data_IF_738035545472
#
_entry.id   IF_738035545472
#
_cell.length_a   1.000
_cell.length_b   1.000
_cell.length_c   1.000
_cell.angle_alpha   90.00
_cell.angle_beta   90.00
_cell.angle_gamma   90.00
#
_symmetry.space_group_name_H-M   'P 1'
#
loop_
_entity.id
_entity.type
_entity.pdbx_description
1 polymer ?
#
# COMPACT_ATOMS: atom_id res chain seq x y z
N UNK A 1 -9.00 31.02 -47.43
CA UNK A 1 -8.20 31.99 -45.70
C UNK A 1 -8.08 33.04 -45.83
N UNK A 2 -8.63 33.94 -45.54
CA UNK A 2 -8.77 35.50 -46.09
C UNK A 2 -7.71 36.28 -45.05
N UNK A 3 -6.83 37.35 -45.59
CA UNK A 3 -5.72 38.29 -45.57
C UNK A 3 -5.92 38.79 -44.53
N UNK A 4 -7.78 38.65 -43.88
CA UNK A 4 -7.61 39.38 -42.96
C UNK A 4 -7.22 38.29 -41.11
N UNK A 5 -7.11 36.97 -41.68
CA UNK A 5 -7.30 35.92 -40.61
C UNK A 5 -5.82 35.67 -40.43
N UNK A 6 -4.54 36.08 -41.01
CA UNK A 6 -3.11 36.37 -41.10
C UNK A 6 -2.84 36.91 -40.09
N UNK A 7 -3.29 38.23 -40.18
CA UNK A 7 -3.00 39.60 -39.50
C UNK A 7 -3.38 39.40 -38.17
N UNK A 8 -4.63 38.83 -37.71
CA UNK A 8 -5.49 38.80 -36.58
C UNK A 8 -4.32 37.62 -35.62
N UNK A 9 -4.20 36.93 -36.38
CA UNK A 9 -2.86 35.11 -36.02
C UNK A 9 -1.66 35.94 -35.87
N UNK A 10 -1.10 36.75 -36.29
CA UNK A 10 -0.01 37.43 -36.14
C UNK A 10 -0.15 38.24 -34.86
N UNK A 11 -1.17 39.57 -34.61
CA UNK A 11 -1.29 40.02 -33.30
C UNK A 11 -1.75 39.43 -32.30
N UNK A 12 -1.92 37.67 -32.01
CA UNK A 12 -2.15 37.16 -31.24
C UNK A 12 -0.81 36.41 -31.25
N UNK A 13 0.32 36.27 -31.84
CA UNK A 13 1.50 35.47 -31.67
C UNK A 13 2.43 36.38 -31.27
N UNK A 14 2.61 37.73 -31.34
CA UNK A 14 3.16 39.23 -30.84
C UNK A 14 2.54 39.30 -29.57
N UNK A 15 1.25 39.08 -29.21
CA UNK A 15 0.58 39.20 -27.47
C UNK A 15 0.95 37.90 -26.81
N UNK A 16 1.20 36.70 -27.10
CA UNK A 16 1.78 35.73 -26.57
C UNK A 16 3.06 36.34 -26.18
N UNK A 17 4.40 36.21 -27.64
CA UNK A 17 5.44 36.71 -27.28
C UNK A 17 5.86 37.96 -26.38
N UNK A 18 5.04 39.16 -26.14
CA UNK A 18 4.93 39.99 -25.14
C UNK A 18 4.65 39.24 -23.76
N UNK A 19 4.15 38.22 -23.37
CA UNK A 19 3.56 37.90 -22.50
C UNK A 19 4.51 36.90 -21.75
N UNK A 20 5.72 35.90 -22.72
CA UNK A 20 6.75 35.61 -22.41
C UNK A 20 8.00 36.26 -22.22
N UNK A 21 7.91 37.47 -22.09
CA UNK A 21 8.96 38.38 -21.72
C UNK A 21 8.93 37.77 -20.02
N UNK A 22 9.94 36.82 -19.88
CA UNK A 22 10.29 36.81 -18.04
C UNK A 22 9.67 37.92 -17.37
N UNK A 23 9.39 37.28 -16.35
CA UNK A 23 9.11 38.20 -14.94
C UNK A 23 10.78 38.21 -14.19
N UNK A 24 11.14 39.40 -13.86
CA UNK A 24 12.60 40.05 -13.81
C UNK A 24 12.54 39.54 -11.86
N UNK A 25 13.77 39.32 -11.68
CA UNK A 25 14.70 38.85 -10.56
C UNK A 25 14.02 37.76 -9.81
N UNK A 26 14.85 36.78 -9.42
CA UNK A 26 15.12 36.12 -8.37
C UNK A 26 16.15 36.64 -7.51
N UNK A 27 16.21 36.52 -6.32
CA UNK A 27 17.43 37.34 -5.50
C UNK A 27 18.48 36.99 -6.16
N UNK A 28 20.06 37.38 -6.01
CA UNK A 28 21.13 37.12 -6.32
C UNK A 28 21.37 36.02 -5.50
N UNK A 29 21.95 34.75 -5.89
CA UNK A 29 22.32 33.61 -4.90
C UNK A 29 24.05 34.40 -4.61
N UNK A 30 24.47 34.11 -2.84
CA UNK A 30 25.34 35.12 -2.93
C UNK A 30 26.66 34.33 -2.82
N UNK A 31 27.75 35.28 -3.50
CA UNK A 31 28.72 34.68 -4.06
C UNK A 31 29.54 33.82 -3.27
N UNK A 32 29.46 32.44 -3.23
CA UNK A 32 30.12 31.63 -1.97
C UNK A 32 29.05 30.56 -1.64
N UNK A 33 27.83 30.52 -2.24
CA UNK A 33 26.84 29.56 -2.22
C UNK A 33 27.38 28.00 -2.88
N UNK A 34 27.56 28.05 -4.15
CA UNK A 34 28.76 27.34 -4.98
C UNK A 34 29.56 26.71 -4.42
N UNK A 35 30.73 27.62 -3.64
CA UNK A 35 31.88 27.28 -3.09
C UNK A 35 31.39 26.24 -1.16
N UNK A 36 30.53 26.96 -0.78
CA UNK A 36 29.64 26.52 0.14
C UNK A 36 28.95 24.91 0.02
N UNK A 37 28.48 24.90 -0.97
CA UNK A 37 27.95 23.85 -1.13
C UNK A 37 28.79 22.45 -1.69
N UNK A 38 29.57 23.09 -2.60
CA UNK A 38 30.90 21.87 -2.63
C UNK A 38 31.72 21.54 -1.58
N UNK A 39 31.75 22.60 -0.69
CA UNK A 39 32.70 22.12 0.67
C UNK A 39 31.49 21.12 1.80
N UNK A 40 30.29 21.66 1.48
CA UNK A 40 29.33 20.08 1.88
C UNK A 40 29.05 19.13 1.10
N UNK A 41 29.60 18.87 0.19
CA UNK A 41 29.58 17.18 -0.84
C UNK A 41 31.22 16.71 -0.66
N UNK A 42 32.18 17.83 -0.48
CA UNK A 42 33.78 17.26 0.26
C UNK A 42 33.69 16.59 1.52
N UNK A 43 32.51 17.20 2.30
CA UNK A 43 32.81 17.11 3.93
C UNK A 43 31.84 15.29 3.94
N UNK A 44 30.50 15.26 3.00
CA UNK A 44 30.17 13.81 2.66
C UNK A 44 30.92 13.07 2.46
N UNK A 45 31.53 13.17 1.05
CA UNK A 45 32.43 12.11 0.30
C UNK A 45 33.66 11.76 1.74
N UNK A 46 34.13 12.74 2.74
CA UNK A 46 34.96 12.28 3.50
C UNK A 46 34.43 11.27 4.87
N UNK A 47 33.02 12.08 5.03
CA UNK A 47 32.78 10.77 6.11
C UNK A 47 31.73 9.34 5.01
N UNK A 48 31.61 9.65 4.05
CA UNK A 48 31.30 8.03 3.48
C UNK A 48 32.49 7.07 3.59
N UNK A 49 33.58 7.51 3.10
CA UNK A 49 34.89 6.83 2.98
C UNK A 49 35.62 6.75 4.61
N UNK A 50 35.25 7.68 5.82
CA UNK A 50 35.32 7.03 7.15
C UNK A 50 34.03 6.13 7.54
N UNK A 51 33.12 6.15 7.16
CA UNK A 51 32.14 4.88 7.38
C UNK A 51 32.61 3.22 6.82
N UNK A 52 33.22 3.80 5.22
CA UNK A 52 33.81 2.37 5.04
C UNK A 52 35.05 1.86 5.72
N UNK A 53 35.97 2.62 5.96
CA UNK A 53 37.00 2.44 6.62
C UNK A 53 36.73 1.80 8.04
N UNK A 54 35.70 2.55 8.95
CA UNK A 54 35.43 1.66 10.40
C UNK A 54 34.44 0.57 9.95
N UNK A 55 33.84 0.30 8.69
CA UNK A 55 33.34 -1.11 8.14
C UNK A 55 34.26 -1.94 8.09
N UNK A 56 35.41 -1.68 7.52
CA UNK A 56 36.79 -2.18 7.20
C UNK A 56 37.44 -2.63 8.42
N UNK A 57 37.27 -1.96 9.32
CA UNK A 57 38.19 -1.71 10.57
C UNK A 57 37.41 -2.86 11.89
N UNK A 58 36.21 -3.14 12.00
CA UNK A 58 35.36 -3.85 12.46
C UNK A 58 34.57 -4.90 12.39
N UNK A 59 35.16 -5.48 10.86
CA UNK A 59 35.64 -6.86 10.31
C UNK A 59 36.43 -7.68 11.01
N UNK A 60 37.58 -7.43 11.54
CA UNK A 60 38.26 -8.34 12.67
C UNK A 60 38.10 -8.44 13.96
N UNK A 61 37.13 -8.10 14.48
CA UNK A 61 36.94 -8.50 15.96
C UNK A 61 35.62 -8.76 16.43
N UNK A 62 34.87 -9.90 15.63
CA UNK A 62 33.93 -10.02 16.88
C UNK A 62 33.38 -11.81 16.51
N UNK A 63 34.33 -12.10 17.74
CA UNK A 63 34.24 -13.36 18.31
C UNK A 63 32.68 -13.94 17.90
N UNK A 64 32.47 -15.21 17.14
CA UNK A 64 31.15 -15.38 17.13
C UNK A 64 30.28 -15.99 18.57
N UNK A 65 29.92 -15.58 19.23
CA UNK A 65 28.30 -16.23 20.34
C UNK A 65 27.41 -16.56 19.20
N UNK A 66 26.75 -17.67 18.88
CA UNK A 66 26.08 -18.62 18.39
C UNK A 66 25.03 -18.51 19.09
N UNK A 67 23.82 -18.10 18.71
CA UNK A 67 23.18 -18.30 19.27
C UNK A 67 21.83 -18.72 18.11
N UNK A 68 21.16 -19.72 18.09
CA UNK A 68 21.14 -20.31 16.68
C UNK A 68 19.74 -19.81 15.63
N UNK A 69 20.29 -19.38 14.46
CA UNK A 69 19.28 -18.39 13.34
C UNK A 69 18.67 -19.74 12.63
N UNK A 70 17.53 -19.34 13.02
CA UNK A 70 16.39 -20.69 12.63
C UNK A 70 16.32 -20.74 11.53
N UNK A 71 16.65 -21.52 10.97
CA UNK A 71 17.11 -22.23 9.31
C UNK A 71 15.87 -21.81 8.37
N UNK A 72 15.38 -20.63 7.85
CA UNK A 72 14.40 -20.66 6.86
C UNK A 72 14.93 -19.94 6.14
N UNK A 73 15.48 -20.73 4.53
CA UNK A 73 15.37 -20.39 3.35
C UNK A 73 16.29 -19.56 2.68
N UNK A 74 16.91 -19.81 1.65
CA UNK A 74 17.83 -19.26 1.13
C UNK A 74 17.45 -17.88 -0.11
N UNK A 75 16.89 -16.53 0.43
CA UNK A 75 15.88 -15.81 -0.42
C UNK A 75 17.35 -14.56 -0.24
N UNK A 76 17.88 -13.96 -1.29
CA UNK A 76 18.56 -13.01 -1.35
C UNK A 76 17.60 -12.03 -0.04
N UNK A 77 17.92 -11.01 0.57
CA UNK A 77 16.88 -10.25 1.75
C UNK A 77 16.92 -9.01 0.56
N UNK A 78 15.69 -8.98 0.34
CA UNK A 78 15.13 -7.49 -0.70
C UNK A 78 15.19 -6.45 -0.21
N UNK A 79 15.71 -5.48 -0.95
CA UNK A 79 16.53 -4.13 -0.82
C UNK A 79 15.19 -3.30 0.60
N UNK A 80 15.91 -2.79 1.24
CA UNK A 80 15.15 -1.97 2.58
C UNK A 80 14.49 -1.24 2.50
N UNK A 81 14.74 -0.46 1.15
CA UNK A 81 13.36 0.30 0.63
C UNK A 81 11.75 -0.14 0.37
N UNK A 82 12.09 -1.67 -0.11
CA UNK A 82 11.29 -2.54 0.07
C UNK A 82 9.99 -2.78 0.74
N UNK A 83 11.49 -3.41 1.98
CA UNK A 83 11.00 -4.34 3.05
C UNK A 83 10.00 -3.11 4.37
N UNK A 84 10.60 -1.82 4.14
CA UNK A 84 10.18 -1.12 5.77
C UNK A 84 9.11 -0.12 4.91
N UNK A 85 8.88 0.34 3.55
CA UNK A 85 8.18 0.57 2.94
C UNK A 85 6.94 0.84 3.75
N UNK A 86 5.99 0.02 4.24
CA UNK A 86 4.73 0.35 4.70
C UNK A 86 5.34 1.13 6.15
N UNK A 87 6.12 1.05 6.75
CA UNK A 87 6.41 1.59 8.18
C UNK A 87 7.01 3.28 8.02
N UNK A 88 7.37 3.03 6.71
CA UNK A 88 7.80 4.85 6.48
C UNK A 88 6.96 5.20 5.88
N UNK A 89 6.22 5.41 5.53
CA UNK A 89 4.91 6.08 5.31
C UNK A 89 4.12 7.23 6.46
N UNK A 90 4.19 8.48 6.12
CA UNK A 90 3.81 8.96 6.98
C UNK A 90 1.93 9.62 6.85
N UNK A 91 1.39 8.24 7.18
CA UNK A 91 -0.37 7.91 6.53
C UNK A 91 -0.43 7.57 7.81
N UNK A 92 -1.64 7.87 8.51
CA UNK A 92 -3.06 7.15 9.41
C UNK A 92 -2.69 5.98 9.22
N UNK A 93 -2.62 5.35 10.53
CA UNK A 93 -2.53 3.89 10.34
C UNK A 93 -3.90 3.10 9.86
N UNK A 94 -4.07 2.54 8.62
CA UNK A 94 -4.66 1.65 8.20
C UNK A 94 -4.72 0.73 7.02
N UNK A 95 -5.44 0.50 6.11
CA UNK A 95 -5.35 -0.55 5.29
C UNK A 95 -4.33 -0.82 4.36
N UNK A 96 -3.21 -0.43 4.68
CA UNK A 96 -1.76 -0.05 3.63
C UNK A 96 -1.38 -1.06 2.85
N UNK A 97 -1.07 -0.89 1.73
CA UNK A 97 -0.95 -2.52 0.73
C UNK A 97 0.97 -2.47 0.88
N UNK A 98 1.42 -3.56 1.29
CA UNK A 98 2.55 -4.11 0.65
C UNK A 98 3.38 -3.11 -0.39
N UNK A 99 4.55 -3.33 -0.51
CA UNK A 99 5.22 -2.04 -1.55
C UNK A 99 5.14 -2.85 -3.11
N UNK A 100 5.03 -4.26 -3.20
CA UNK A 100 4.87 -4.49 -4.48
C UNK A 100 3.99 -4.61 -5.10
N UNK A 101 2.74 -4.96 -4.40
CA UNK A 101 1.46 -4.52 -4.19
C UNK A 101 0.99 -3.52 -4.75
N UNK A 102 1.41 -2.24 -4.17
CA UNK A 102 1.10 -0.68 -4.97
C UNK A 102 2.39 -0.76 -5.75
N UNK A 103 3.69 -1.32 -6.38
CA UNK A 103 3.98 -1.52 -7.77
C UNK A 103 2.90 -1.78 -8.81
N UNK A 104 2.37 -3.00 -8.61
CA UNK A 104 1.41 -3.55 -9.04
C UNK A 104 0.22 -2.75 -9.45
N UNK A 105 -0.41 -2.46 -8.76
CA UNK A 105 -1.56 -1.30 -8.74
C UNK A 105 -0.96 -0.42 -9.44
N UNK A 106 -0.10 0.46 -9.79
CA UNK A 106 0.37 1.23 -10.32
C UNK A 106 0.63 1.13 -11.85
N UNK A 107 0.89 -0.18 -12.13
CA UNK A 107 1.24 -1.00 -13.57
C UNK A 107 -0.35 -1.24 -14.02
N UNK A 108 -1.36 -1.78 -12.89
CA UNK A 108 -2.84 -1.81 -13.49
C UNK A 108 -3.40 -0.70 -13.89
N UNK A 109 -3.34 0.61 -13.28
CA UNK A 109 -3.78 1.84 -13.36
C UNK A 109 -2.65 2.29 -14.97
N UNK A 110 -1.58 2.36 -15.07
CA UNK A 110 -1.04 2.86 -16.50
C UNK A 110 -1.36 1.22 -17.40
N UNK A 111 -1.86 0.12 -17.21
CA UNK A 111 -2.09 -0.97 -18.32
C UNK A 111 -3.57 0.04 -18.93
N UNK A 112 -4.78 0.19 -17.56
CA UNK A 112 -6.17 0.33 -18.26
C UNK A 112 -5.61 2.18 -18.69
N UNK A 113 -5.25 2.99 -18.31
CA UNK A 113 -5.16 3.86 -19.08
C UNK A 113 -4.67 3.69 -20.66
N UNK A 114 -3.45 3.34 -20.84
CA UNK A 114 -3.20 2.87 -22.44
C UNK A 114 -4.31 1.91 -22.84
N UNK A 115 -4.81 0.91 -22.53
CA UNK A 115 -5.70 0.22 -22.81
C UNK A 115 -7.53 1.31 -23.14
N UNK A 116 -7.24 1.57 -22.25
CA UNK A 116 -8.62 3.12 -22.51
C UNK A 116 -8.49 3.78 -23.45
N UNK A 117 -7.25 4.43 -24.13
CA UNK A 117 -6.62 4.94 -24.84
C UNK A 117 -6.91 4.38 -26.53
N UNK A 118 -6.67 2.70 -26.60
CA UNK A 118 -6.78 2.67 -27.39
C UNK A 118 -8.05 2.41 -27.78
N UNK A 119 -8.78 1.45 -26.84
CA UNK A 119 -9.98 0.73 -26.87
C UNK A 119 -10.82 2.16 -27.25
N UNK A 120 -11.12 3.04 -26.88
CA UNK A 120 -11.86 4.68 -26.84
C UNK A 120 -11.62 4.74 -28.60
N UNK A 121 -10.50 4.52 -28.90
CA UNK A 121 -10.69 5.13 -30.50
C UNK A 121 -10.29 3.22 -31.50
N UNK A 122 -11.28 2.36 -30.87
CA UNK A 122 -11.44 1.16 -31.87
C UNK A 122 -9.70 0.83 -31.94
N UNK A 123 -8.65 0.73 -31.80
CA UNK A 123 -7.61 0.45 -31.76
C UNK A 123 -7.26 -0.79 -31.05
N UNK A 124 -7.14 -2.12 -32.40
CA UNK A 124 -6.15 -3.22 -31.32
C UNK A 124 -5.24 -3.28 -30.30
N UNK A 125 -5.60 -3.48 -29.01
CA UNK A 125 -4.48 -3.32 -27.80
C UNK A 125 -3.68 -4.87 -27.83
N UNK A 126 -2.27 -4.52 -28.33
CA UNK A 126 -1.87 -5.19 -28.73
C UNK A 126 -0.92 -5.38 -27.20
N UNK A 127 -0.42 -6.36 -26.44
CA UNK A 127 0.86 -6.50 -25.41
C UNK A 127 1.91 -5.56 -25.62
N UNK A 128 2.42 -5.52 -26.97
CA UNK A 128 3.80 -4.61 -27.23
C UNK A 128 3.62 -3.03 -27.23
N UNK A 129 2.32 -2.76 -28.06
CA UNK A 129 1.66 -1.37 -27.65
C UNK A 129 1.55 -1.02 -26.19
N UNK A 130 1.05 -1.74 -25.39
CA UNK A 130 0.63 -1.64 -23.69
C UNK A 130 2.22 -1.62 -22.95
N UNK A 131 3.17 -2.37 -23.03
CA UNK A 131 4.63 -2.82 -22.68
C UNK A 131 5.00 -1.31 -23.08
N UNK A 132 5.11 -0.76 -24.21
CA UNK A 132 5.88 0.60 -24.82
C UNK A 132 5.35 1.74 -23.90
N UNK A 133 4.10 1.54 -23.97
CA UNK A 133 2.89 2.57 -23.33
C UNK A 133 3.64 3.03 -22.01
N UNK A 134 3.22 1.59 -20.86
CA UNK A 134 3.25 1.19 -19.45
C UNK A 134 4.98 1.81 -18.88
N UNK A 135 5.58 1.43 -20.20
CA UNK A 135 7.09 1.72 -19.64
C UNK A 135 7.54 3.28 -19.96
N UNK A 136 7.34 3.53 -20.82
CA UNK A 136 7.25 5.38 -20.90
C UNK A 136 6.59 6.14 -19.55
N UNK A 137 5.24 5.15 -19.10
CA UNK A 137 4.66 6.52 -18.47
C UNK A 137 5.57 6.31 -16.82
N UNK A 138 5.42 5.12 -16.39
CA UNK A 138 6.13 4.39 -15.24
C UNK A 138 7.54 4.63 -15.00
N UNK A 139 8.15 4.47 -16.21
CA UNK A 139 9.85 4.72 -16.61
C UNK A 139 10.20 3.21 -15.10
N UNK A 140 10.05 2.00 -15.70
CA UNK A 140 10.11 0.73 -14.95
C UNK A 140 10.03 -0.24 -15.48
N UNK A 141 10.42 -1.62 -15.67
CA UNK A 141 10.42 -2.49 -16.54
C UNK A 141 8.90 -3.10 -16.40
N UNK A 142 8.27 -3.45 -17.57
CA UNK A 142 6.89 -4.04 -17.59
C UNK A 142 6.92 -5.44 -18.83
N UNK A 143 6.71 -6.83 -18.39
CA UNK A 143 6.36 -8.35 -18.61
C UNK A 143 5.02 -8.84 -18.74
N UNK A 144 5.04 -9.40 -19.54
CA UNK A 144 4.17 -10.29 -19.74
C UNK A 144 3.69 -11.42 -18.36
N UNK A 145 4.65 -11.50 -17.80
CA UNK A 145 4.64 -11.90 -16.37
C UNK A 145 3.74 -10.53 -15.62
N UNK A 146 4.04 -9.75 -15.50
CA UNK A 146 2.63 -8.71 -14.58
C UNK A 146 1.00 -8.47 -15.23
N UNK A 147 1.31 -8.85 -16.45
CA UNK A 147 -0.01 -9.12 -17.09
C UNK A 147 -0.67 -10.47 -16.43
N UNK A 148 0.18 -11.30 -16.43
CA UNK A 148 -0.45 -12.57 -15.59
C UNK A 148 -0.91 -12.19 -14.21
N UNK A 149 0.13 -11.69 -13.48
CA UNK A 149 -0.16 -10.87 -12.40
C UNK A 149 -1.32 -10.03 -11.69
N UNK A 150 -1.48 -9.15 -13.31
CA UNK A 150 -2.82 -8.55 -12.94
C UNK A 150 -4.55 -9.23 -13.21
N UNK A 151 -3.77 -10.52 -14.10
CA UNK A 151 -5.08 -11.31 -13.87
C UNK A 151 -5.35 -12.02 -13.10
N UNK A 152 -4.43 -11.98 -12.26
CA UNK A 152 -4.51 -13.39 -11.09
C UNK A 152 -5.48 -12.61 -9.95
N UNK A 153 -4.84 -11.30 -9.91
CA UNK A 153 -6.12 -10.40 -9.05
C UNK A 153 -7.28 -9.98 -9.39
N UNK A 154 -7.24 -9.75 -10.73
CA UNK A 154 -8.52 -9.25 -11.20
C UNK A 154 -8.77 -9.84 -12.73
N UNK A 155 -9.18 -11.22 -12.39
CA UNK A 155 -9.67 -11.73 -13.49
C UNK A 155 -10.60 -11.40 -14.28
N UNK A 156 -11.79 -11.08 -14.14
CA UNK A 156 -12.21 -10.48 -15.33
C UNK A 156 -12.55 -8.86 -15.44
N UNK A 157 -11.13 -8.66 -15.08
CA UNK A 157 -10.61 -6.88 -15.58
C UNK A 157 -10.38 -7.34 -17.61
N UNK A 158 -10.03 -8.28 -18.21
CA UNK A 158 -9.11 -8.25 -19.37
C UNK A 158 -9.74 -9.88 -20.12
N UNK A 159 -10.35 -9.67 -21.56
CA UNK A 159 -10.35 -10.87 -21.71
C UNK A 159 -8.79 -11.07 -22.72
N UNK A 160 -8.40 -11.61 -22.75
CA UNK A 160 -6.73 -12.20 -23.11
C UNK A 160 -7.00 -12.83 -24.15
N UNK A 161 -6.67 -12.76 -25.49
CA UNK A 161 -6.15 -13.67 -26.84
C UNK A 161 -5.43 -14.00 -26.98
N UNK A 162 -4.75 -14.70 -28.31
CA UNK A 162 -3.49 -14.54 -28.92
C UNK A 162 -4.43 -14.57 -30.24
N UNK A 163 -4.04 -13.66 -31.15
CA UNK A 163 -4.46 -13.06 -32.58
C UNK A 163 -2.95 -12.81 -33.17
N UNK A 164 -3.25 -13.14 -34.71
CA UNK A 164 -2.51 -13.59 -36.03
C UNK A 164 -2.56 -12.34 -36.95
N UNK A 165 -2.08 -11.88 -37.72
CA UNK A 165 -2.08 -10.78 -38.89
C UNK A 165 -2.59 -9.01 -38.50
N UNK A 166 -1.99 -8.56 -37.07
CA UNK A 166 -2.07 -7.52 -36.11
C UNK A 166 -1.25 -6.62 -37.27
N UNK A 167 -2.14 -5.49 -37.80
CA UNK A 167 -0.64 -4.56 -38.52
C UNK A 167 0.12 -4.23 -37.56
N UNK A 168 1.14 -4.31 -37.02
CA UNK A 168 2.47 -3.41 -36.93
C UNK A 168 2.78 -3.10 -37.76
N UNK A 169 2.94 -1.31 -37.27
CA UNK A 169 3.69 -0.39 -38.26
C UNK A 169 5.20 -0.61 -37.50
N UNK A 170 6.38 -1.15 -38.36
CA UNK A 170 7.45 -0.66 -37.83
C UNK A 170 8.25 -1.70 -37.00
N UNK A 171 7.77 -2.99 -36.64
CA UNK A 171 8.57 -4.20 -35.91
C UNK A 171 8.66 -4.59 -37.03
N UNK A 172 9.92 -5.46 -36.84
CA UNK A 172 10.54 -6.84 -37.96
C UNK A 172 9.64 -7.91 -37.82
N UNK A 173 8.34 -8.08 -37.05
CA UNK A 173 7.68 -9.17 -37.10
C UNK A 173 6.78 -9.57 -37.95
N UNK A 174 7.18 -10.72 -38.23
CA UNK A 174 6.63 -11.28 -39.36
C UNK A 174 5.22 -11.10 -39.09
N UNK A 175 4.07 -10.87 -40.16
CA UNK A 175 2.48 -11.38 -40.36
C UNK A 175 2.30 -12.48 -39.79
N UNK A 176 3.11 -13.55 -39.76
CA UNK A 176 2.56 -14.69 -39.33
C UNK A 176 2.71 -15.27 -37.95
N UNK A 177 2.84 -13.69 -36.80
CA UNK A 177 3.54 -14.20 -35.49
C UNK A 177 2.44 -13.40 -34.89
N UNK A 178 1.89 -14.85 -33.84
CA UNK A 178 1.09 -14.33 -33.40
C UNK A 178 1.04 -13.11 -31.78
N UNK A 179 0.27 -12.50 -31.64
CA UNK A 179 0.50 -11.37 -30.52
C UNK A 179 -0.48 -11.68 -29.43
N UNK A 180 -0.50 -11.44 -28.19
CA UNK A 180 -0.84 -11.37 -27.34
C UNK A 180 -2.07 -9.85 -27.09
N UNK A 181 -3.27 -10.51 -27.33
CA UNK A 181 -4.22 -9.14 -27.44
C UNK A 181 -4.80 -9.07 -25.74
N UNK A 182 -5.36 -7.19 -25.67
CA UNK A 182 -6.28 -7.45 -24.25
C UNK A 182 -7.32 -6.46 -24.49
N UNK A 183 -8.55 -7.28 -24.48
CA UNK A 183 -10.11 -6.29 -24.31
C UNK A 183 -10.14 -6.13 -23.30
N UNK A 184 -10.69 -5.07 -22.78
CA UNK A 184 -11.08 -4.79 -21.71
C UNK A 184 -12.70 -5.28 -21.54
N UNK A 185 -12.97 -6.02 -20.24
CA UNK A 185 -14.58 -6.38 -20.22
C UNK A 185 -15.26 -5.16 -19.64
N UNK A 186 -15.92 -4.82 -20.54
CA UNK A 186 -17.33 -4.12 -19.66
C UNK A 186 -18.59 -4.56 -19.26
N UNK A 187 -19.28 -3.94 -18.89
CA UNK A 187 -21.03 -3.84 -18.26
C UNK A 187 -21.46 -3.37 -19.63
N UNK A 188 -22.86 -4.01 -19.87
CA UNK A 188 -23.62 -3.39 -20.91
C UNK A 188 -24.44 -2.27 -20.96
N UNK A 189 -24.20 -1.36 -19.85
CA UNK A 189 -24.44 -0.39 -20.10
C UNK A 189 -23.75 0.84 -19.88
N UNK A 190 -22.12 0.59 -20.55
CA UNK A 190 -20.95 1.17 -20.55
C UNK A 190 -20.94 1.69 -22.53
N UNK A 191 -22.08 2.35 -23.09
CA UNK A 191 -21.74 2.54 -24.34
C UNK A 191 -22.03 3.82 -24.70
N UNK A 192 -20.97 4.39 -25.08
CA UNK A 192 -21.12 6.17 -25.37
C UNK A 192 -21.26 5.99 -27.05
N UNK A 193 -22.31 6.72 -27.43
CA UNK A 193 -22.90 6.79 -28.72
C UNK A 193 -23.27 5.27 -29.45
N UNK A 194 -23.36 4.39 -28.62
CA UNK A 194 -23.71 2.73 -29.06
C UNK A 194 -22.70 1.93 -29.36
N UNK A 195 -21.56 2.72 -29.40
CA UNK A 195 -19.95 2.34 -29.18
C UNK A 195 -19.88 1.80 -27.76
N UNK A 196 -19.00 0.33 -27.39
CA UNK A 196 -18.51 0.23 -25.84
C UNK A 196 -17.09 1.24 -25.65
N UNK A 197 -17.31 1.84 -24.05
CA UNK A 197 -16.21 3.44 -24.25
C UNK A 197 -15.90 3.25 -22.53
N UNK A 198 -14.68 3.33 -22.44
CA UNK A 198 -13.67 3.21 -21.16
C UNK A 198 -13.94 4.63 -20.85
N UNK A 199 -14.68 5.09 -20.38
CA UNK A 199 -15.15 6.33 -19.16
C UNK A 199 -14.16 6.42 -18.18
N UNK A 200 -13.80 7.61 -17.88
CA UNK A 200 -12.99 8.18 -16.67
C UNK A 200 -13.81 7.55 -15.60
N UNK A 201 -14.47 7.31 -15.10
CA UNK A 201 -15.89 6.62 -14.16
C UNK A 201 -15.13 4.97 -13.97
N UNK A 202 -15.24 4.42 -14.82
CA UNK A 202 -15.19 3.42 -15.35
C UNK A 202 -13.45 2.63 -15.22
N UNK A 203 -12.84 3.50 -15.93
CA UNK A 203 -11.07 3.25 -15.32
C UNK A 203 -11.12 3.80 -13.26
N UNK A 204 -12.08 4.39 -12.79
CA UNK A 204 -11.76 4.39 -11.44
C UNK A 204 -12.44 3.82 -10.97
N UNK A 205 -13.25 2.67 -11.21
CA UNK A 205 -14.21 1.46 -10.76
C UNK A 205 -13.55 0.73 -10.39
N UNK A 206 -12.38 0.34 -11.55
CA UNK A 206 -11.62 -0.93 -12.02
C UNK A 206 -10.56 -0.71 -10.88
N UNK A 207 -9.81 0.71 -10.83
CA UNK A 207 -8.82 0.75 -10.27
C UNK A 207 -9.07 0.80 -9.03
N UNK A 208 -10.67 1.06 -8.36
CA UNK A 208 -11.08 0.90 -6.81
C UNK A 208 -10.95 -1.02 -6.54
N UNK A 209 -11.09 -1.48 -7.17
CA UNK A 209 -11.93 -2.56 -7.70
C UNK A 209 -10.49 -3.55 -7.34
N UNK A 210 -9.43 -3.66 -8.12
CA UNK A 210 -8.31 -3.90 -7.94
C UNK A 210 -7.36 -3.46 -7.02
N UNK A 211 -7.49 -2.41 -6.49
CA UNK A 211 -6.92 -2.28 -5.23
C UNK A 211 -8.04 -2.65 -3.75
N UNK A 212 -9.10 -3.03 -3.97
CA UNK A 212 -9.62 -3.86 -2.89
C UNK A 212 -9.49 -5.21 -2.91
N UNK A 213 -8.97 -6.20 -4.47
CA UNK A 213 -8.93 -7.15 -4.50
C UNK A 213 -7.20 -7.56 -4.03
N UNK A 214 -6.28 -6.41 -4.08
CA UNK A 214 -5.20 -6.58 -3.47
C UNK A 214 -5.06 -6.58 -1.95
N UNK A 215 -6.08 -5.42 -1.28
CA UNK A 215 -6.55 -5.66 -0.01
C UNK A 215 -6.71 -6.51 0.31
N UNK A 216 -7.30 -7.91 0.10
CA UNK A 216 -8.51 -8.97 0.15
C UNK A 216 -7.12 -10.05 0.15
N UNK A 217 -6.42 -9.91 -0.62
CA UNK A 217 -5.36 -10.59 -0.78
C UNK A 217 -4.08 -10.77 0.81
N UNK A 218 -4.12 -9.93 1.05
CA UNK A 218 -3.25 -9.11 2.04
C UNK A 218 -3.98 -9.30 3.33
N UNK A 219 -5.17 -9.71 3.20
CA UNK A 219 -6.70 -9.79 4.62
C UNK A 219 -6.32 -11.34 4.81
N UNK A 220 -5.93 -12.08 4.05
CA UNK A 220 -5.55 -13.78 4.01
C UNK A 220 -4.72 -13.83 4.96
N UNK A 221 -3.65 -12.73 3.92
CA UNK A 221 -1.87 -13.29 5.05
C UNK A 221 -2.30 -12.86 6.88
N UNK A 222 -3.02 -11.38 6.99
CA UNK A 222 -2.89 -11.44 7.66
C UNK A 222 -3.71 -12.19 8.48
N UNK A 223 -4.83 -12.72 8.47
CA UNK A 223 -5.94 -13.35 9.24
C UNK A 223 -4.89 -14.76 9.40
N UNK A 224 -4.07 -15.03 8.58
CA UNK A 224 -3.37 -16.57 8.74
C UNK A 224 -2.50 -16.58 9.62
N UNK A 225 -1.75 -14.90 9.70
CA UNK A 225 -0.97 -14.25 10.88
C UNK A 225 -1.64 -14.62 12.27
N UNK A 226 -2.87 -14.21 12.36
CA UNK A 226 -3.21 -14.01 13.58
C UNK A 226 -3.57 -15.39 14.01
N UNK A 227 -3.99 -16.28 13.25
CA UNK A 227 -4.36 -17.48 13.61
C UNK A 227 -3.09 -17.65 14.47
N UNK A 228 -2.06 -17.69 14.20
CA UNK A 228 -0.80 -18.27 14.51
C UNK A 228 -0.24 -17.26 16.13
N UNK A 229 -0.89 -16.20 15.71
CA UNK A 229 -0.41 -15.98 17.23
C UNK A 229 -0.37 -16.89 18.09
N UNK A 230 -0.27 -16.25 19.92
CA UNK A 230 -0.52 -16.82 21.37
C UNK A 230 -1.52 -15.81 21.89
N UNK A 231 -2.26 -15.84 22.10
CA UNK A 231 -3.30 -16.38 21.61
C UNK A 231 -3.80 -16.21 20.37
N UNK A 232 -4.66 -16.99 19.75
CA UNK A 232 -5.18 -16.79 18.55
C UNK A 232 -6.21 -16.13 18.16
N UNK A 233 -6.19 -14.99 17.55
CA UNK A 233 -7.18 -13.94 17.12
C UNK A 233 -7.48 -13.86 16.39
N UNK A 234 -8.52 -13.57 16.38
CA UNK A 234 -9.81 -13.82 14.86
C UNK A 234 -10.46 -12.22 14.81
N UNK A 235 -10.15 -11.84 13.60
CA UNK A 235 -10.66 -10.70 13.34
C UNK A 235 -11.80 -10.57 12.71
N UNK A 236 -13.08 -10.32 12.00
CA UNK A 236 -13.37 -10.36 11.11
C UNK A 236 -13.54 -8.97 10.33
N UNK A 237 -13.01 -9.90 8.78
CA UNK A 237 -12.51 -9.11 7.64
C UNK A 237 -13.20 -7.59 7.23
N UNK A 238 -14.25 -7.75 7.43
CA UNK A 238 -15.40 -6.77 6.69
C UNK A 238 -15.03 -5.32 8.34
N UNK A 239 -14.95 -5.68 9.67
CA UNK A 239 -14.61 -4.76 10.18
C UNK A 239 -12.82 -4.34 10.66
N UNK A 240 -11.85 -4.91 9.79
CA UNK A 240 -10.58 -4.51 10.18
C UNK A 240 -10.41 -2.95 9.25
N UNK A 241 -10.32 -2.30 10.56
CA UNK A 241 -9.78 -0.54 9.80
C UNK A 241 -8.20 -0.93 9.72
N UNK A 242 -7.32 -1.50 10.39
CA UNK A 242 -6.03 -1.38 10.36
C UNK A 242 -5.65 -2.62 10.76
N UNK A 243 -4.17 -2.83 10.28
CA UNK A 243 -3.39 -4.18 10.12
C UNK A 243 -2.67 -4.50 12.20
N UNK A 244 -2.35 -5.58 12.23
CA UNK A 244 -2.07 -6.02 13.57
C UNK A 244 -0.34 -5.33 13.85
N UNK A 245 -0.06 -4.15 14.58
CA UNK A 245 0.94 -3.54 14.47
C UNK A 245 2.28 -4.66 14.12
N UNK A 246 2.09 -5.66 14.75
CA UNK A 246 3.38 -6.72 14.53
C UNK A 246 3.43 -7.63 13.27
N UNK A 247 2.13 -7.03 12.23
CA UNK A 247 2.00 -7.62 11.49
C UNK A 247 3.24 -6.75 10.30
N UNK A 248 4.11 -7.79 9.76
CA UNK A 248 5.08 -6.70 8.62
C UNK A 248 4.09 -7.20 7.16
N UNK A 249 3.74 -5.94 6.62
CA UNK A 249 2.77 -5.82 5.45
C UNK A 249 3.88 -6.17 4.45
N UNK A 250 5.01 -5.55 4.10
CA UNK A 250 5.86 -6.03 3.22
C UNK A 250 6.63 -7.02 2.93
N UNK A 251 6.83 -8.17 3.63
CA UNK A 251 7.00 -9.26 4.27
C UNK A 251 5.98 -10.49 3.44
N UNK A 252 5.08 -9.94 2.95
CA UNK A 252 3.21 -10.59 2.32
C UNK A 252 3.98 -11.53 1.16
N UNK A 253 3.37 -12.63 0.35
CA UNK A 253 4.35 -13.21 -0.25
C UNK A 253 3.91 -12.88 -1.53
N UNK A 254 4.60 -12.82 -3.22
CA UNK A 254 4.11 -12.66 -4.42
C UNK A 254 3.16 -12.74 -4.89
N UNK A 255 2.34 -12.24 -6.00
CA UNK A 255 1.67 -12.96 -6.61
C UNK A 255 1.84 -13.48 -7.79
N UNK A 256 1.66 -15.15 -7.65
CA UNK A 256 1.86 -16.20 -8.64
C UNK A 256 0.90 -15.19 -9.62
N UNK A 257 1.75 -15.22 -11.14
CA UNK A 257 0.89 -15.08 -12.32
C UNK A 257 -0.16 -15.64 -12.79
N UNK A 258 -1.11 -15.67 -12.86
CA UNK A 258 -2.11 -16.20 -13.70
C UNK A 258 -1.57 -16.77 -15.20
N UNK A 259 -2.04 -17.87 -15.84
CA UNK A 259 -1.71 -18.41 -17.18
C UNK A 259 -2.11 -17.33 -17.90
N UNK A 260 -1.54 -16.95 -19.25
CA UNK A 260 -1.76 -16.13 -20.26
C UNK A 260 -1.68 -17.36 -21.23
N UNK A 261 -2.88 -16.86 -22.88
CA UNK A 261 -2.97 -17.83 -23.76
C UNK A 261 -1.65 -17.85 -24.48
N UNK A 262 -1.32 -19.06 -24.89
CA UNK A 262 0.05 -18.75 -25.79
C UNK A 262 -0.34 -19.34 -27.19
N UNK A 263 0.30 -18.92 -28.01
CA UNK A 263 -0.03 -19.18 -29.32
C UNK A 263 0.13 -20.60 -29.40
N UNK A 264 -1.13 -21.07 -30.25
CA UNK A 264 -1.04 -22.26 -30.62
C UNK A 264 0.06 -22.72 -31.40
N UNK A 265 0.29 -24.10 -31.01
CA UNK A 265 1.90 -24.77 -31.20
C UNK A 265 1.38 -24.83 -32.42
N UNK A 266 1.43 -23.91 -33.84
CA UNK A 266 1.54 -24.71 -35.51
C UNK A 266 2.83 -25.84 -35.19
N UNK A 267 2.34 -26.80 -35.43
CA UNK A 267 3.46 -28.12 -35.95
C UNK A 267 3.95 -27.17 -37.02
N UNK A 268 4.73 -26.69 -37.72
CA UNK A 268 5.66 -26.07 -38.64
C UNK A 268 6.72 -27.31 -38.46
N UNK A 269 6.35 -28.29 -39.57
CA UNK A 269 7.23 -29.44 -40.05
C UNK A 269 8.40 -28.45 -41.01
N UNK A 270 8.80 -27.45 -39.98
CA UNK A 270 10.49 -27.31 -40.70
C UNK A 270 11.16 -28.35 -41.16
N UNK A 271 11.41 -29.54 -40.38
CA UNK A 271 12.64 -29.90 -40.80
C UNK A 271 12.03 -31.27 -41.90
N UNK A 272 12.47 -31.40 -43.15
CA UNK A 272 12.38 -32.56 -43.72
C UNK A 272 12.60 -33.91 -43.35
N UNK A 273 12.96 -34.01 -42.00
CA UNK A 273 13.26 -35.09 -41.17
C UNK A 273 11.54 -35.36 -40.31
N UNK A 274 11.09 -34.25 -39.92
CA UNK A 274 9.46 -34.43 -39.34
C UNK A 274 8.41 -34.75 -40.73
N UNK A 275 8.52 -34.24 -41.80
CA UNK A 275 8.19 -34.36 -43.34
C UNK A 275 8.32 -36.14 -43.44
N UNK A 276 9.46 -36.39 -43.26
CA UNK A 276 9.86 -37.72 -43.58
C UNK A 276 9.47 -38.87 -42.39
N UNK A 277 9.34 -38.92 -40.97
CA UNK A 277 8.93 -39.21 -40.07
C UNK A 277 7.26 -39.52 -40.45
N UNK A 278 6.66 -38.21 -40.68
CA UNK A 278 5.39 -38.21 -41.05
C UNK A 278 4.85 -39.27 -42.04
N UNK A 279 5.78 -39.22 -43.28
CA UNK A 279 5.45 -40.17 -44.17
C UNK A 279 6.13 -41.60 -43.90
N UNK A 280 6.84 -42.06 -42.92
CA UNK A 280 7.20 -43.65 -42.40
C UNK A 280 6.14 -44.28 -42.60
N UNK A 281 4.97 -43.65 -42.15
CA UNK A 281 3.63 -44.84 -42.22
C UNK A 281 3.04 -44.85 -43.64
N UNK A 282 3.52 -44.37 -44.78
CA UNK A 282 3.62 -45.10 -46.08
C UNK A 282 4.67 -45.95 -47.05
N UNK A 283 5.64 -46.60 -46.66
CA UNK A 283 6.91 -47.36 -46.94
C UNK A 283 7.30 -48.20 -46.40
N UNK A 284 7.21 -49.15 -46.89
CA UNK A 284 7.84 -50.71 -46.74
C UNK A 284 8.21 -51.25 -45.10
N UNK A 285 7.51 -52.13 -44.45
CA UNK A 285 7.26 -52.46 -43.48
C UNK A 285 8.89 -52.98 -43.00
N UNK A 286 9.62 -53.58 -43.10
CA UNK A 286 10.81 -53.90 -43.13
C UNK A 286 11.46 -53.32 -41.72
N UNK A 287 11.87 -51.81 -42.07
CA UNK A 287 12.75 -51.41 -40.85
C UNK A 287 11.87 -50.50 -39.61
N UNK A 288 11.17 -50.97 -39.62
CA UNK A 288 9.76 -50.65 -38.14
C UNK A 288 10.15 -51.34 -36.93
N UNK A 289 10.74 -52.82 -37.69
CA UNK A 289 10.85 -53.51 -36.66
C UNK A 289 12.55 -53.86 -35.81
N UNK A 290 13.55 -53.22 -36.36
CA UNK A 290 14.61 -52.64 -36.22
C UNK A 290 14.82 -51.52 -35.42
N UNK A 291 13.84 -50.53 -35.16
CA UNK A 291 13.76 -49.04 -35.06
C UNK A 291 13.13 -49.44 -33.30
N UNK A 292 12.30 -50.33 -33.70
CA UNK A 292 11.40 -50.80 -32.09
C UNK A 292 12.61 -51.29 -31.16
N UNK A 293 12.56 -51.66 -31.45
CA UNK A 293 14.09 -52.41 -30.50
C UNK A 293 15.51 -51.59 -29.96
N UNK A 294 15.27 -50.73 -30.54
CA UNK A 294 16.19 -49.63 -29.84
C UNK A 294 15.77 -48.54 -28.71
N UNK A 295 14.17 -48.25 -28.86
CA UNK A 295 13.27 -47.44 -28.06
C UNK A 295 13.14 -48.01 -26.38
N UNK A 296 13.05 -49.38 -26.46
CA UNK A 296 13.00 -50.60 -25.45
C UNK A 296 14.27 -50.37 -24.55
N UNK A 297 15.09 -49.69 -25.36
CA UNK A 297 16.93 -50.31 -24.33
C UNK A 297 16.67 -48.79 -23.52
N UNK A 298 16.17 -47.87 -24.03
CA UNK A 298 16.24 -46.14 -23.38
C UNK A 298 15.09 -45.74 -22.52
N UNK A 299 13.93 -47.04 -22.01
CA UNK A 299 13.10 -46.54 -21.22
C UNK A 299 13.38 -47.30 -19.58
N UNK A 300 14.42 -47.77 -19.69
CA UNK A 300 14.86 -48.69 -17.93
C UNK A 300 16.11 -47.84 -16.84
N UNK A 301 16.07 -45.79 -17.35
CA UNK A 301 16.81 -45.49 -16.79
C UNK A 301 16.02 -44.20 -15.71
N UNK A 302 15.39 -43.67 -15.41
CA UNK A 302 15.26 -43.31 -13.99
C UNK A 302 13.70 -42.57 -14.02
N UNK A 303 12.72 -43.32 -13.63
CA UNK A 303 11.58 -43.10 -12.30
C UNK A 303 11.79 -43.57 -10.92
N UNK A 304 12.01 -42.84 -9.97
CA UNK A 304 11.98 -43.06 -8.40
C UNK A 304 11.03 -41.74 -8.06
N UNK A 305 9.16 -42.43 -7.18
CA UNK A 305 8.75 -42.04 -6.90
C UNK A 305 9.05 -42.16 -5.27
N UNK A 306 8.20 -41.46 -4.25
CA UNK A 306 8.56 -40.63 -3.25
C UNK A 306 8.55 -41.14 -1.65
N UNK A 307 8.51 -40.42 -0.66
CA UNK A 307 8.68 -40.83 0.43
C UNK A 307 8.11 -40.19 1.03
N UNK A 308 7.04 -40.22 1.94
CA UNK A 308 6.26 -39.32 3.46
C UNK A 308 6.77 -38.55 4.52
N UNK A 309 6.83 -37.42 4.41
CA UNK A 309 6.18 -36.62 5.72
C UNK A 309 6.94 -37.07 7.15
N UNK A 310 7.88 -35.77 8.00
CA UNK A 310 7.74 -35.57 8.95
C UNK A 310 7.32 -34.34 9.69
N UNK A 311 6.45 -34.31 10.62
CA UNK A 311 6.12 -32.95 10.98
C UNK A 311 7.08 -32.69 12.42
N UNK A 312 6.86 -30.98 12.38
CA UNK A 312 7.85 -30.34 13.42
C UNK A 312 7.26 -30.51 14.93
N UNK A 313 7.97 -31.01 15.50
CA UNK A 313 7.63 -30.08 17.05
C UNK A 313 8.00 -28.79 17.64
N UNK A 314 6.75 -28.47 18.06
CA UNK A 314 6.51 -26.97 18.34
C UNK A 314 7.98 -26.48 20.08
N UNK A 315 8.45 -25.08 19.56
CA UNK A 315 9.80 -24.75 20.44
C UNK A 315 9.22 -24.93 21.85
N UNK A 316 10.02 -24.88 22.73
CA UNK A 316 10.66 -25.17 24.02
C UNK A 316 10.31 -23.15 24.34
N UNK A 317 9.48 -22.85 25.59
CA UNK A 317 9.60 -21.87 25.86
C UNK A 317 10.77 -21.74 26.37
N UNK A 318 10.93 -20.47 26.04
CA UNK A 318 12.22 -19.30 27.04
C UNK A 318 12.06 -19.14 28.56
N UNK A 319 13.16 -20.06 29.05
CA UNK A 319 13.58 -20.07 30.92
C UNK A 319 13.71 -18.75 31.18
N UNK A 320 12.84 -17.27 30.78
CA UNK A 320 12.36 -16.81 31.34
C UNK A 320 11.57 -15.85 31.85
N UNK A 321 10.31 -16.65 32.53
CA UNK A 321 9.02 -16.48 33.34
C UNK A 321 9.00 -17.48 34.08
N UNK A 322 10.41 -18.20 34.69
CA UNK A 322 10.40 -19.23 35.91
C UNK A 322 9.99 -18.29 36.93
N UNK A 323 8.60 -18.19 37.43
CA UNK A 323 8.36 -17.50 38.58
C UNK A 323 7.00 -16.43 38.70
N UNK A 324 6.58 -16.34 37.28
CA UNK A 324 5.20 -15.73 37.49
C UNK A 324 4.38 -16.97 36.94
N UNK A 325 3.36 -16.52 37.57
CA UNK A 325 1.79 -18.12 37.46
C UNK A 325 1.47 -17.71 35.87
N UNK A 326 1.24 -19.11 35.52
CA UNK A 326 0.93 -19.60 33.65
C UNK A 326 -0.35 -18.64 33.56
N UNK A 327 -1.24 -18.72 34.81
CA UNK A 327 -2.55 -18.14 34.76
C UNK A 327 -2.66 -16.44 34.67
N UNK A 328 -1.32 -16.07 35.28
CA UNK A 328 -1.65 -14.79 35.28
C UNK A 328 -0.99 -14.09 34.07
N UNK A 329 -0.03 -14.81 33.34
CA UNK A 329 0.49 -15.08 31.83
C UNK A 329 -0.69 -14.75 31.18
N UNK A 330 -1.48 -15.72 30.85
CA UNK A 330 -2.56 -16.61 30.07
C UNK A 330 -3.53 -15.22 30.25
N UNK A 331 -4.16 -14.38 31.16
CA UNK A 331 -4.60 -13.65 32.00
C UNK A 331 -3.90 -11.90 31.17
N UNK A 332 -2.96 -11.96 31.19
CA UNK A 332 -2.29 -10.45 30.96
C UNK A 332 -2.04 -11.30 28.97
N UNK A 333 -1.94 -12.06 28.44
CA UNK A 333 -2.04 -12.02 27.00
C UNK A 333 -3.46 -12.21 26.47
N UNK A 334 -4.29 -12.59 27.43
CA UNK A 334 -5.88 -12.50 26.74
C UNK A 334 -6.09 -10.58 26.77
N UNK A 335 -5.69 -10.23 28.09
CA UNK A 335 -5.73 -9.20 27.75
C UNK A 335 -5.53 -7.93 26.75
N UNK A 336 -4.38 -8.04 26.82
CA UNK A 336 -3.57 -7.48 25.12
C UNK A 336 -3.79 -8.06 24.29
N UNK A 337 -4.26 -9.43 23.86
CA UNK A 337 -5.07 -9.56 22.40
C UNK A 337 -6.40 -9.42 22.85
N UNK A 338 -7.30 -8.91 23.29
CA UNK A 338 -8.51 -7.78 23.30
C UNK A 338 -8.17 -6.91 23.32
N UNK A 339 -7.34 -6.00 23.75
CA UNK A 339 -6.81 -4.42 23.34
C UNK A 339 -6.65 -4.46 21.97
N UNK A 340 -5.47 -5.03 21.34
CA UNK A 340 -5.11 -5.42 19.76
C UNK A 340 -6.25 -5.66 19.36
N UNK A 341 -7.22 -6.34 19.23
CA UNK A 341 -8.78 -6.62 18.43
C UNK A 341 -9.85 -5.50 18.66
N UNK A 342 -9.38 -4.91 19.73
CA UNK A 342 -10.10 -3.49 19.95
C UNK A 342 -9.61 -2.51 19.11
N UNK A 343 -8.36 -2.14 19.16
CA UNK A 343 -7.61 -1.10 18.31
C UNK A 343 -7.54 -1.66 16.24
N UNK A 344 -7.93 -2.84 16.15
CA UNK A 344 -7.91 -3.40 14.86
C UNK A 344 -9.16 -3.22 14.01
N UNK A 345 -10.18 -2.37 15.09
CA UNK A 345 -11.66 -2.72 15.00
C UNK A 345 -12.66 -1.54 14.90
N UNK A 346 -11.94 -0.83 15.77
CA UNK A 346 -12.28 0.75 16.36
C UNK A 346 -12.73 1.34 14.72
N UNK A 347 -13.44 2.35 15.01
CA UNK A 347 -13.58 3.36 13.76
C UNK A 347 -13.61 4.96 13.82
N UNK A 348 -12.56 5.36 12.51
CA UNK A 348 -12.17 6.77 12.87
C UNK A 348 -12.89 8.18 13.74
N UNK A 349 -14.18 7.35 14.10
CA UNK A 349 -15.08 8.52 14.59
C UNK A 349 -14.53 8.22 16.61
N UNK A 350 -14.77 6.79 16.45
CA UNK A 350 -14.40 6.19 17.83
C UNK A 350 -12.66 6.80 18.24
N UNK A 351 -11.67 6.83 17.29
CA UNK A 351 -10.70 7.22 17.77
C UNK A 351 -10.29 8.74 17.82
N UNK A 352 -11.15 9.35 17.03
CA UNK A 352 -10.98 10.71 17.38
C UNK A 352 -11.80 11.17 18.63
N UNK A 353 -12.70 10.42 19.15
CA UNK A 353 -13.57 10.64 20.32
C UNK A 353 -12.85 10.01 21.44
N UNK A 354 -11.80 9.14 21.32
CA UNK A 354 -10.83 8.39 22.43
C UNK A 354 -9.90 10.03 22.54
N UNK A 355 -8.99 10.33 21.27
CA UNK A 355 -7.99 11.30 21.10
C UNK A 355 -8.73 12.63 21.94
N UNK A 356 -9.90 12.58 21.95
CA UNK A 356 -10.85 13.94 22.44
C UNK A 356 -10.67 13.54 24.39
N UNK A 357 -10.70 12.26 24.17
CA UNK A 357 -11.12 11.72 25.87
C UNK A 357 -9.37 11.74 26.93
N UNK A 358 -8.23 10.87 25.76
CA UNK A 358 -7.39 11.34 26.57
C UNK A 358 -6.55 12.54 27.34
N UNK A 359 -6.98 13.56 26.60
CA UNK A 359 -6.49 14.54 26.74
C UNK A 359 -7.13 15.90 27.76
N UNK A 360 -8.64 15.10 28.05
CA UNK A 360 -9.20 15.56 29.17
C UNK A 360 -8.70 15.70 30.60
N UNK A 361 -7.97 14.92 30.87
CA UNK A 361 -7.67 14.65 32.34
C UNK A 361 -6.34 16.14 32.75
N UNK A 362 -5.78 16.13 31.20
CA UNK A 362 -4.95 17.27 31.59
C UNK A 362 -5.01 18.37 31.30
N UNK A 363 -6.47 18.79 30.42
CA UNK A 363 -7.47 19.90 30.10
C UNK A 363 -7.95 19.99 31.62
N UNK A 364 -8.68 19.43 32.43
CA UNK A 364 -9.21 19.66 33.73
C UNK A 364 -8.32 20.53 34.68
N UNK A 365 -7.18 20.03 34.68
CA UNK A 365 -6.34 21.11 35.51
C UNK A 365 -6.14 22.27 35.09
N UNK A 366 -5.66 22.83 33.65
CA UNK A 366 -5.83 23.75 33.06
C UNK A 366 -6.93 24.73 32.99
N UNK A 367 -8.01 24.27 32.58
CA UNK A 367 -9.51 24.96 32.75
C UNK A 367 -9.38 25.32 34.30
N UNK A 368 -8.77 24.66 35.64
CA UNK A 368 -9.38 24.90 36.65
C UNK A 368 -8.72 25.95 36.70
N UNK A 369 -7.25 26.19 36.33
CA UNK A 369 -6.25 27.30 36.49
C UNK A 369 -6.79 28.28 36.27
N UNK A 370 -7.56 28.46 34.54
CA UNK A 370 -7.98 29.71 34.19
C UNK A 370 -8.94 29.78 35.02
N UNK A 371 -10.29 29.25 35.50
CA UNK A 371 -11.31 30.31 36.32
C UNK A 371 -10.82 30.35 37.51
N UNK A 372 -9.69 30.24 38.20
CA UNK A 372 -9.03 30.62 39.21
C UNK A 372 -8.41 31.95 39.46
N UNK A 373 -7.56 32.14 37.95
CA UNK A 373 -6.82 33.11 37.20
C UNK A 373 -7.93 34.17 37.47
N UNK A 374 -9.18 33.99 36.39
CA UNK A 374 -10.06 35.14 35.80
C UNK A 374 -11.38 35.29 37.34
N UNK A 375 -11.59 34.41 38.52
CA UNK A 375 -11.88 34.40 39.60
C UNK A 375 -13.53 34.75 39.52
N UNK A 376 -14.08 34.55 38.45
CA UNK A 376 -15.21 34.29 38.18
C UNK A 376 -15.70 33.09 37.78
N UNK A 377 -17.21 33.04 38.65
CA UNK A 377 -18.15 31.41 37.87
C UNK A 377 -17.79 31.18 36.93
N UNK A 378 -18.55 31.84 36.09
CA UNK A 378 -18.60 31.66 34.70
C UNK A 378 -17.93 33.09 33.58
N UNK A 379 -17.29 32.34 32.72
CA UNK A 379 -16.81 32.95 31.46
C UNK A 379 -17.55 32.61 30.24
N UNK A 380 -17.72 33.68 29.04
CA UNK A 380 -18.23 33.08 27.73
C UNK A 380 -17.06 32.44 27.10
N UNK A 381 -17.76 31.61 26.63
CA UNK A 381 -17.35 30.08 25.88
C UNK A 381 -15.96 30.60 25.26
N UNK A 382 -16.19 31.23 24.37
CA UNK A 382 -15.04 31.92 23.21
C UNK A 382 -13.67 32.46 23.83
N UNK A 383 -13.89 33.03 25.35
CA UNK A 383 -12.83 33.86 26.34
C UNK A 383 -12.27 32.50 26.96
N UNK A 384 -12.78 31.73 26.94
CA UNK A 384 -12.48 30.15 28.14
C UNK A 384 -11.65 29.85 27.14
N UNK A 385 -12.26 29.47 25.54
CA UNK A 385 -11.45 28.90 24.56
C UNK A 385 -9.98 29.39 24.68
N UNK A 386 -10.46 30.54 24.28
CA UNK A 386 -8.83 31.29 24.10
C UNK A 386 -7.80 31.09 24.99
N UNK A 387 -8.62 31.56 26.27
CA UNK A 387 -7.29 30.86 27.63
C UNK A 387 -7.11 30.06 27.30
N UNK A 388 -7.66 28.76 27.05
CA UNK A 388 -7.11 27.91 27.68
C UNK A 388 -6.10 27.51 26.63
N UNK A 389 -6.58 28.00 25.18
CA UNK A 389 -5.53 27.57 23.81
C UNK A 389 -4.19 28.26 24.39
N UNK A 390 -4.32 29.54 25.00
CA UNK A 390 -2.76 30.41 25.77
C UNK A 390 -2.15 29.14 26.37
N UNK A 391 -3.15 28.47 27.14
CA UNK A 391 -2.44 28.23 28.76
C UNK A 391 -2.17 26.64 28.22
N UNK A 392 -2.37 26.18 27.27
CA UNK A 392 -2.23 24.34 26.90
C UNK A 392 -1.09 24.24 26.19
N UNK A 393 -0.10 22.90 26.80
CA UNK A 393 1.39 23.01 25.99
C UNK A 393 1.21 23.04 24.35
N UNK A 394 -0.24 22.37 23.95
CA UNK A 394 -0.39 22.15 22.90
C UNK A 394 -0.69 23.08 21.86
N UNK A 395 -0.65 23.30 20.41
CA UNK A 395 -1.19 24.47 19.98
C UNK A 395 -2.48 23.98 19.34
N UNK A 396 -3.69 24.37 19.77
CA UNK A 396 -5.14 23.95 19.25
C UNK A 396 -5.94 25.22 18.72
N UNK A 397 -6.71 25.00 17.79
CA UNK A 397 -7.56 25.65 17.17
C UNK A 397 -8.77 25.69 18.15
N UNK A 398 -9.20 27.25 18.42
CA UNK A 398 -10.66 27.69 19.04
C UNK A 398 -11.20 26.54 19.01
N UNK A 399 -11.87 25.62 17.97
CA UNK A 399 -13.11 25.40 17.60
C UNK A 399 -12.86 23.57 17.93
N UNK A 400 -12.02 23.31 18.41
CA UNK A 400 -11.15 22.37 18.54
C UNK A 400 -11.26 21.81 20.31
N UNK A 401 -10.52 23.31 20.74
CA UNK A 401 -10.62 23.53 22.60
C UNK A 401 -12.52 23.54 22.46
N UNK A 402 -13.04 24.26 21.90
CA UNK A 402 -15.14 23.97 21.97
C UNK A 402 -15.20 22.89 22.10
N UNK A 403 -14.84 22.15 21.61
CA UNK A 403 -15.06 20.35 21.29
C UNK A 403 -15.01 20.04 22.50
N UNK A 404 -13.75 20.09 23.03
CA UNK A 404 -13.60 19.21 24.64
C UNK A 404 -14.57 19.94 25.59
N UNK A 405 -14.48 21.16 25.76
CA UNK A 405 -15.23 22.24 26.56
C UNK A 405 -16.88 21.44 26.83
N UNK A 406 -17.19 21.32 25.50
CA UNK A 406 -18.31 20.28 25.27
C UNK A 406 -18.79 18.81 25.81
N UNK A 407 -17.37 18.18 25.83
CA UNK A 407 -17.05 16.93 26.35
C UNK A 407 -17.51 17.10 27.80
N UNK A 408 -16.49 18.10 28.43
CA UNK A 408 -16.75 18.16 29.96
C UNK A 408 -17.52 18.36 30.19
N UNK A 409 -18.88 19.24 29.98
CA UNK A 409 -20.42 19.15 30.18
C UNK A 409 -21.18 18.11 29.91
N UNK A 410 -20.78 17.33 28.68
CA UNK A 410 -21.40 16.09 28.53
C UNK A 410 -20.99 14.67 29.46
N UNK A 411 -19.73 14.63 29.90
CA UNK A 411 -19.37 12.97 30.61
C UNK A 411 -19.43 13.94 32.34
N UNK A 412 -19.53 15.39 32.72
CA UNK A 412 -19.38 16.31 34.19
C UNK A 412 -20.61 17.21 34.06
N UNK A 413 -21.95 16.45 33.72
CA UNK A 413 -22.55 17.99 33.69
C UNK A 413 -22.35 18.84 35.77
N UNK A 414 -22.56 17.88 36.48
CA UNK A 414 -21.92 18.07 37.85
C UNK A 414 -21.03 19.18 37.85
N UNK A 415 -19.98 19.60 37.13
CA UNK A 415 -18.62 20.26 37.62
C UNK A 415 -18.73 21.55 36.46
N UNK A 416 -19.02 20.89 35.11
CA UNK A 416 -19.21 22.13 33.97
C UNK A 416 -20.18 22.05 33.73
N UNK A 417 -20.99 22.95 33.22
CA UNK A 417 -22.30 23.72 33.13
C UNK A 417 -22.01 24.53 31.79
N UNK A 418 -22.36 24.25 30.59
CA UNK A 418 -22.99 25.39 29.64
C UNK A 418 -24.04 25.41 29.30
N UNK A 419 -24.23 26.90 29.57
CA UNK A 419 -25.38 27.74 29.69
C UNK A 419 -25.69 29.00 28.25
N UNK A 420 -26.47 28.44 27.03
CA UNK A 420 -26.42 29.53 25.83
C UNK A 420 -27.69 30.56 26.98
N UNK A 421 -27.61 32.19 26.54
CA UNK A 421 -27.78 33.41 26.78
C UNK A 421 -28.03 34.00 25.76
N UNK A 422 -29.58 34.20 25.21
CA UNK A 422 -29.08 34.90 24.09
C UNK A 422 -28.59 34.52 22.47
N UNK A 423 -27.77 35.19 22.49
CA UNK A 423 -26.47 34.95 21.62
C UNK A 423 -25.47 34.47 21.79
N UNK A 424 -25.42 34.86 23.23
CA UNK A 424 -23.87 34.16 23.50
C UNK A 424 -23.97 32.76 24.33
N UNK A 425 -22.55 31.90 24.21
CA UNK A 425 -22.64 30.70 25.37
C UNK A 425 -21.52 30.94 26.57
N UNK A 426 -22.28 30.52 27.15
CA UNK A 426 -21.18 31.02 28.80
C UNK A 426 -21.11 29.06 28.97
N UNK A 427 -20.00 29.35 30.28
CA UNK A 427 -19.20 27.89 30.65
C UNK A 427 -19.40 28.44 32.38
N UNK A 428 -19.49 27.92 32.75
CA UNK A 428 -20.21 27.73 34.77
C UNK A 428 -18.93 26.51 35.20
N UNK A 429 -18.06 27.11 36.37
CA UNK A 429 -17.30 25.62 36.83
C UNK A 429 -17.53 25.85 38.35
N UNK A 430 -17.85 24.91 38.63
CA UNK A 430 -17.97 24.24 40.40
C UNK A 430 -16.97 24.12 40.81
N UNK A 431 -16.58 25.45 41.65
CA UNK A 431 -15.16 25.93 42.38
C UNK A 431 -15.34 24.42 43.85
N UNK A 432 -16.45 23.86 43.84
CA UNK A 432 -16.56 23.15 45.32
C UNK A 432 -15.70 22.00 45.27
N UNK A 433 -15.61 21.74 43.62
CA UNK A 433 -14.90 20.08 43.16
C UNK A 433 -13.74 19.85 42.93
N UNK A 434 -13.29 18.61 43.50
CA UNK A 434 -11.95 18.34 44.10
C UNK A 434 -11.46 17.87 42.51
N UNK A 435 -10.73 18.96 41.88
CA UNK A 435 -9.81 18.48 40.41
C UNK A 435 -9.97 16.87 40.74
N UNK A 436 -8.75 16.28 41.85
CA UNK A 436 -8.45 14.84 41.98
C UNK A 436 -9.23 13.74 41.19
N UNK A 437 -10.39 14.13 42.67
CA UNK A 437 -11.88 13.63 41.98
C UNK A 437 -12.17 13.17 40.42
N UNK A 438 -12.18 14.38 40.35
CA UNK A 438 -12.81 14.96 38.51
C UNK A 438 -11.81 14.25 37.48
N UNK A 439 -10.20 14.18 37.76
CA UNK A 439 -9.44 13.86 36.82
C UNK A 439 -9.42 12.30 37.07
N UNK A 440 -9.68 11.91 38.30
CA UNK A 440 -10.26 10.30 38.20
C UNK A 440 -11.47 9.75 37.39
N UNK A 441 -12.32 10.58 37.74
CA UNK A 441 -13.35 10.19 37.36
C UNK A 441 -13.05 9.85 35.34
N UNK A 442 -12.54 10.88 35.20
CA UNK A 442 -12.04 11.49 33.50
C UNK A 442 -11.56 9.95 32.74
N UNK A 443 -10.41 9.58 33.86
CA UNK A 443 -9.15 8.60 33.36
C UNK A 443 -9.88 7.34 33.34
N UNK A 444 -10.91 7.29 34.65
CA UNK A 444 -11.89 5.54 34.06
C UNK A 444 -12.65 6.03 33.30
N UNK A 445 -13.40 6.59 32.53
CA UNK A 445 -13.98 6.99 31.70
C UNK A 445 -13.17 6.78 30.44
N UNK A 446 -12.31 7.14 30.13
CA UNK A 446 -10.98 7.39 29.40
C UNK A 446 -10.78 6.06 28.87
N UNK A 447 -10.39 5.03 30.12
CA UNK A 447 -9.79 3.67 29.82
C UNK A 447 -11.47 2.98 29.71
N UNK A 448 -12.37 2.97 30.53
CA UNK A 448 -13.55 2.30 29.28
C UNK A 448 -13.93 2.40 28.09
N UNK A 449 -14.16 3.73 28.02
CA UNK A 449 -13.36 3.92 26.17
C UNK A 449 -12.44 3.22 25.33
N UNK A 450 -11.54 3.33 26.03
CA UNK A 450 -10.12 2.40 25.74
C UNK A 450 -10.60 0.74 25.64
N UNK A 451 -11.60 0.32 26.52
CA UNK A 451 -12.13 -0.94 26.53
C UNK A 451 -12.38 -1.46 25.73
N UNK A 452 -13.56 -0.76 24.89
CA UNK A 452 -14.88 -0.99 23.75
C UNK A 452 -14.00 -0.63 22.67
#
# INVERSE_FOLDING_TARGET
MEPEDLAALRSRLQRMKMKMKAPSQLPPIPAGAGAELRGRLETLRGLELRLHDKAGASGAQAQETTAPAAAGDGGQKLPAYQRFHALAQDQPPGLTLPYKYKVLAEMFRSVDTIAGMLFNRAETITFAKVKQGVQDMMRKQFEERHVGQIKAVYPTSYRLRQEKNIPTFGSGVKKSDYQLTLEPVLGEDEKLCGRPHLSASRLLERRREFNRSLVNIVKQHHAAFLAGLTPPMVVPEDKLTRWHPRFNVDEVPDISPAELPRPPQEERITTAQELLSTARGMMIPKMEKALANLALRTAEAGAGEPVVSKAPSPASTSGALKGVSQELLERIRAKEARKLQALMTRDAGQEERLALLGRLPAMARVLRNVFVAEKKPALPLEVACARMAESFPTQMTAGEMEKHLRLFAELLPDWVGIHAIRTDTYIKLDKNKDVGLVVERLTKVAKEAEAL
#
